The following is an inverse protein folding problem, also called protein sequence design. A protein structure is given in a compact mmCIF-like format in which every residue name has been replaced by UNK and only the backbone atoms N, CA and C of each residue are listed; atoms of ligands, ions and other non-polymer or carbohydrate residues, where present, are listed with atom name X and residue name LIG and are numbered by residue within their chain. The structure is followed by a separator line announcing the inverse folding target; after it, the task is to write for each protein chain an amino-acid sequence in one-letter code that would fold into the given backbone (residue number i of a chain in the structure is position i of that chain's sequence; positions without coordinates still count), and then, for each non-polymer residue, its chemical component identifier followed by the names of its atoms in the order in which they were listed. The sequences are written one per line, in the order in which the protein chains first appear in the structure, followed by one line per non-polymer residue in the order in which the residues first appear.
data_IF_287271563413
#
_entry.id   IF_287271563413
#
_cell.length_a   1.000
_cell.length_b   1.000
_cell.length_c   1.000
_cell.angle_alpha   90.00
_cell.angle_beta   90.00
_cell.angle_gamma   90.00
#
_symmetry.space_group_name_H-M   'P 1'
#
loop_
_entity.id
_entity.type
_entity.pdbx_description
1 polymer ?
#
# COMPACT_ATOMS: atom_id res chain seq x y z
N UNK A 1 -14.27 13.30 13.01
CA UNK A 1 -13.95 11.99 13.31
C UNK A 1 -14.21 11.39 12.01
N UNK A 2 -12.91 10.43 12.13
CA UNK A 2 -13.19 9.66 10.80
C UNK A 2 -13.93 8.56 11.15
N UNK A 3 -14.63 8.08 9.71
CA UNK A 3 -15.99 7.01 9.60
C UNK A 3 -15.69 5.69 9.46
N UNK A 4 -14.49 5.92 9.20
CA UNK A 4 -13.51 4.26 8.53
C UNK A 4 -12.44 4.61 9.32
N UNK A 5 -11.85 3.09 9.33
CA UNK A 5 -10.53 2.93 10.32
C UNK A 5 -10.14 1.71 9.81
N UNK A 6 -8.91 1.97 8.86
CA UNK A 6 -7.94 0.42 7.96
C UNK A 6 -6.99 0.30 9.03
N UNK A 7 -6.91 -0.99 9.57
CA UNK A 7 -5.88 -1.52 10.14
C UNK A 7 -4.97 -2.73 9.21
N UNK A 8 -4.10 -2.29 8.58
CA UNK A 8 -3.42 -3.04 7.43
C UNK A 8 -2.15 -3.98 8.00
N UNK A 9 -1.76 -5.12 7.89
CA UNK A 9 -0.32 -5.93 8.45
C UNK A 9 0.78 -4.98 7.91
N UNK A 10 0.76 -4.15 6.54
CA UNK A 10 1.76 -4.15 6.21
C UNK A 10 1.23 -2.24 5.58
N UNK A 11 2.55 -1.61 5.14
CA UNK A 11 2.40 -0.32 4.76
C UNK A 11 1.57 -0.31 3.25
N UNK A 12 2.35 -1.40 2.12
CA UNK A 12 1.34 -1.21 0.98
C UNK A 12 0.19 -1.24 0.93
N UNK A 13 -0.18 -2.42 1.75
CA UNK A 13 -1.76 -2.82 1.62
C UNK A 13 -2.72 -1.52 2.51
N UNK A 14 -2.07 -1.40 3.36
CA UNK A 14 -2.47 0.04 3.58
C UNK A 14 -2.61 1.33 2.98
N UNK A 15 -1.85 1.55 2.29
CA UNK A 15 -1.59 2.40 0.96
C UNK A 15 -2.99 2.33 -0.07
N UNK A 16 -3.05 1.31 -0.17
CA UNK A 16 -3.47 0.56 -1.44
C UNK A 16 -5.19 0.12 -1.05
N UNK A 17 -5.12 0.11 0.19
CA UNK A 17 -6.92 0.13 0.61
C UNK A 17 -7.20 1.05 0.85
N UNK A 18 -6.38 2.16 1.18
CA UNK A 18 -6.96 3.37 2.12
C UNK A 18 -7.20 4.22 0.51
N UNK A 19 -6.62 4.08 -0.41
CA UNK A 19 -6.98 5.10 -1.99
C UNK A 19 -7.57 4.83 -1.81
N UNK A 20 -9.13 4.27 -2.48
CA UNK A 20 -9.79 4.37 -3.20
C UNK A 20 -10.96 5.38 -2.41
N UNK A 21 -10.91 5.30 -0.87
CA UNK A 21 -11.74 6.46 -0.33
C UNK A 21 -11.32 8.21 -0.53
N UNK A 22 -9.86 8.28 -1.47
CA UNK A 22 -9.71 9.88 -1.53
C UNK A 22 -10.72 10.99 -2.20
N UNK A 23 -11.59 9.63 -2.71
CA UNK A 23 -12.70 11.03 -3.35
C UNK A 23 -13.88 11.30 -2.29
N UNK A 24 -14.06 10.02 -1.31
CA UNK A 24 -15.06 10.77 0.18
C UNK A 24 -14.35 11.23 1.30
N UNK A 25 -13.74 12.20 1.25
CA UNK A 25 -13.27 12.90 2.19
C UNK A 25 -11.41 13.10 2.47
N UNK A 26 -11.11 13.63 3.70
CA UNK A 26 -9.49 13.13 3.71
C UNK A 26 -9.45 12.35 4.16
N UNK A 27 -8.10 11.22 3.53
CA UNK A 27 -7.54 9.78 4.11
C UNK A 27 -6.13 9.94 3.97
N UNK A 28 -6.03 9.34 5.63
CA UNK A 28 -4.35 10.07 5.97
C UNK A 28 -4.03 8.70 6.71
N UNK A 29 -3.24 8.55 6.04
CA UNK A 29 -2.09 6.78 6.60
C UNK A 29 -1.27 7.00 7.49
N UNK A 30 -1.07 6.36 9.05
CA UNK A 30 -0.27 6.17 9.57
C UNK A 30 0.99 5.43 9.20
N UNK A 31 2.33 5.04 9.56
CA UNK A 31 3.02 4.31 8.28
C UNK A 31 3.71 3.26 9.58
N UNK A 32 3.26 3.28 10.85
CA UNK A 32 3.50 2.78 11.85
C UNK A 32 2.45 3.21 12.95
N UNK A 33 2.02 1.93 13.83
CA UNK A 33 1.14 2.22 15.36
C UNK A 33 1.42 3.74 15.85
N UNK A 34 2.36 3.49 15.91
CA UNK A 34 2.84 5.30 16.89
C UNK A 34 2.90 6.33 16.04
N UNK A 35 2.61 6.36 15.17
CA UNK A 35 2.09 7.50 14.09
C UNK A 35 1.08 7.95 14.17
N UNK A 36 0.02 6.90 14.36
CA UNK A 36 -1.54 7.20 14.62
C UNK A 36 -2.21 8.17 15.36
N UNK A 37 -1.79 8.62 16.52
CA UNK A 37 -2.19 9.60 17.40
C UNK A 37 -2.08 11.25 16.50
N UNK A 38 -0.85 10.99 15.62
CA UNK A 38 -0.53 11.96 14.90
C UNK A 38 -1.29 12.33 13.34
N UNK A 39 -1.85 11.08 12.71
CA UNK A 39 -2.64 11.06 11.75
C UNK A 39 -3.91 11.04 12.42
N UNK A 40 -4.49 11.05 13.33
CA UNK A 40 -5.71 11.61 14.06
C UNK A 40 -6.25 13.01 14.15
N UNK A 41 -4.83 13.88 14.81
CA UNK A 41 -4.76 15.26 14.78
C UNK A 41 -4.75 15.86 12.96
N UNK A 42 -4.70 15.23 12.26
CA UNK A 42 -5.31 15.42 10.94
C UNK A 42 -6.75 15.79 10.60
N UNK A 43 -7.21 15.15 11.56
CA UNK A 43 -9.07 15.01 11.26
C UNK A 43 -9.27 14.75 9.99
N UNK A 44 -8.96 13.20 9.80
CA UNK A 44 -9.48 12.52 8.44
C UNK A 44 -10.63 12.08 8.62
N UNK A 45 -11.31 11.90 7.30
CA UNK A 45 -12.19 11.48 7.43
C UNK A 45 -12.79 9.74 7.17
N UNK A 46 -11.11 9.45 6.27
CA UNK A 46 -10.55 7.84 6.83
C UNK A 46 -9.38 7.94 7.22
N UNK A 47 -8.94 7.00 8.21
CA UNK A 47 -7.92 6.78 8.69
C UNK A 47 -7.35 5.36 8.19
N UNK A 48 -5.92 5.47 8.07
CA UNK A 48 -5.21 3.88 7.47
C UNK A 48 -4.36 3.91 8.91
N UNK A 49 -3.76 2.86 9.51
CA UNK A 49 -2.57 2.34 10.00
C UNK A 49 -1.94 0.95 9.21
N UNK A 50 -0.77 1.39 9.29
CA UNK A 50 0.12 0.02 9.11
C UNK A 50 0.58 -0.49 10.42
N UNK A 51 0.29 -1.80 11.06
CA UNK A 51 1.10 -2.42 12.01
C UNK A 51 2.03 -2.81 12.13
N UNK A 52 2.83 -3.36 10.34
CA UNK A 52 3.96 -4.01 10.05
C UNK A 52 4.17 -5.37 10.62
N UNK A 53 3.35 -5.80 10.98
CA UNK A 53 2.78 -7.27 11.99
C UNK A 53 2.82 -8.62 10.95
N UNK A 54 3.00 -8.40 9.74
CA UNK A 54 3.27 -9.84 8.20
C UNK A 54 4.06 -10.82 9.14
N UNK A 55 5.43 -10.03 9.19
CA UNK A 55 6.58 -10.91 9.06
C UNK A 55 7.32 -11.24 10.80
N UNK A 56 6.70 -10.64 11.65
CA UNK A 56 6.95 -10.37 13.19
C UNK A 56 5.94 -11.98 13.72
N UNK A 57 6.00 -12.50 15.20
CA UNK A 57 5.72 -13.26 15.74
C UNK A 57 3.72 -13.04 16.20
N UNK A 58 3.61 -14.24 16.22
CA UNK A 58 1.88 -13.89 16.24
C UNK A 58 1.90 -13.13 17.11
N UNK A 59 2.38 -12.94 18.80
CA UNK A 59 2.14 -12.25 20.08
C UNK A 59 2.06 -11.06 19.76
N UNK A 60 3.68 -10.52 19.22
CA UNK A 60 3.52 -9.48 18.35
C UNK A 60 2.83 -8.44 17.71
N UNK A 61 2.30 -8.93 16.47
CA UNK A 61 1.13 -8.70 15.76
C UNK A 61 -0.38 -8.62 16.45
N UNK A 62 -0.34 -9.76 17.48
CA UNK A 62 -1.15 -9.63 18.36
C UNK A 62 -1.30 -7.62 19.10
N UNK A 63 0.07 -7.80 19.99
CA UNK A 63 0.06 -6.74 20.62
C UNK A 63 0.25 -5.03 20.04
N UNK A 64 0.16 -5.32 18.35
CA UNK A 64 0.16 -4.21 17.80
C UNK A 64 -1.52 -3.73 17.70
N UNK A 65 -1.87 -4.49 16.74
CA UNK A 65 -2.77 -4.15 16.82
C UNK A 65 -3.92 -4.00 17.83
N UNK A 66 -3.90 -4.70 19.33
CA UNK A 66 -4.37 -4.32 20.49
C UNK A 66 -3.91 -2.70 20.36
N UNK A 67 -2.86 -2.02 20.75
CA UNK A 67 -2.28 -0.89 20.43
C UNK A 67 -3.53 0.43 19.97
N UNK A 68 -3.17 -0.21 18.52
CA UNK A 68 -4.15 0.50 17.87
C UNK A 68 -5.62 0.87 17.85
N UNK A 69 -6.35 -0.44 18.12
CA UNK A 69 -7.30 -0.34 18.48
C UNK A 69 -7.68 0.51 19.57
N UNK A 70 -7.01 0.70 20.76
CA UNK A 70 -7.35 1.48 22.18
C UNK A 70 -7.08 3.00 21.35
N UNK A 71 -6.39 3.01 20.07
CA UNK A 71 -6.56 5.15 19.41
C UNK A 71 -7.68 5.40 19.08
N UNK A 72 -8.27 4.09 18.44
CA UNK A 72 -9.06 4.34 17.14
C UNK A 72 -10.13 5.00 17.93
N UNK A 73 -10.89 5.87 17.12
CA UNK A 73 -12.11 6.79 16.89
C UNK A 73 -13.55 5.81 17.36
N UNK A 74 -14.34 6.17 18.48
CA UNK A 74 -15.50 5.50 18.68
C UNK A 74 -16.27 5.75 17.86
N UNK A 75 -17.21 4.23 17.30
CA UNK A 75 -18.34 4.59 15.90
C UNK A 75 -17.72 4.74 14.92
N UNK A 76 -16.47 4.68 14.57
CA UNK A 76 -15.72 4.65 13.36
C UNK A 76 -15.84 2.85 13.06
N UNK A 77 -16.28 3.00 11.69
CA UNK A 77 -16.27 1.14 10.94
C UNK A 77 -14.83 0.80 10.92
N UNK A 78 -14.78 -0.65 11.72
CA UNK A 78 -13.31 -1.33 11.63
C UNK A 78 -12.97 -1.75 10.16
N UNK A 79 -11.72 -1.36 9.77
CA UNK A 79 -11.45 -2.72 8.66
C UNK A 79 -10.49 -3.07 8.54
N UNK A 80 -10.46 -4.93 8.93
CA UNK A 80 -9.07 -5.17 8.98
C UNK A 80 -8.40 -5.66 7.57
N UNK A 81 -7.56 -4.90 7.32
CA UNK A 81 -6.80 -5.20 5.83
C UNK A 81 -6.14 -6.30 6.10
N UNK A 82 -6.11 -7.62 5.10
CA UNK A 82 -5.19 -8.70 5.16
C UNK A 82 -4.27 -9.03 4.00
N UNK A 83 -3.59 -9.90 3.80
CA UNK A 83 -2.75 -10.17 2.65
C UNK A 83 -3.45 -10.95 1.42
N UNK A 84 -3.98 -10.60 0.47
CA UNK A 84 -4.91 -11.12 -0.89
C UNK A 84 -4.51 -12.55 -0.72
N UNK A 85 -3.34 -13.19 -0.64
CA UNK A 85 -2.69 -14.90 -0.32
C UNK A 85 -2.86 -15.11 1.00
N UNK A 86 -3.53 -14.69 1.90
CA UNK A 86 -3.69 -15.46 3.50
C UNK A 86 -2.44 -15.27 4.22
N UNK A 87 -1.40 -14.08 3.65
CA UNK A 87 -0.50 -14.58 4.41
C UNK A 87 -0.14 -13.63 5.88
N UNK A 88 0.71 -14.33 6.51
CA UNK A 88 0.67 -12.97 8.28
C UNK A 88 0.01 -13.63 9.20
N UNK A 89 0.11 -13.18 10.35
CA UNK A 89 -0.65 -13.43 11.51
C UNK A 89 -2.02 -13.17 11.52
N UNK A 90 -2.76 -13.43 10.59
CA UNK A 90 -4.26 -12.96 10.63
C UNK A 90 -5.28 -13.48 11.74
N UNK A 91 -4.93 -15.01 12.25
CA UNK A 91 -6.23 -15.45 13.26
C UNK A 91 -5.35 -14.51 14.73
N UNK A 92 -4.37 -14.57 14.58
CA UNK A 92 -3.80 -14.16 16.30
C UNK A 92 -4.05 -12.54 16.34
N UNK A 93 -4.07 -11.89 14.98
CA UNK A 93 -4.52 -10.17 14.60
C UNK A 93 -5.57 -10.22 14.98
N UNK A 94 -6.94 -11.12 14.24
CA UNK A 94 -8.37 -11.18 14.76
C UNK A 94 -8.62 -11.43 15.94
N UNK A 95 -7.86 -12.14 16.87
CA UNK A 95 -7.82 -12.00 18.62
C UNK A 95 -8.20 -10.80 19.41
N UNK A 96 -7.52 -9.65 18.51
CA UNK A 96 -7.37 -8.48 19.11
C UNK A 96 -8.60 -7.52 18.83
N UNK A 97 -9.88 -8.33 17.77
CA UNK A 97 -11.29 -7.84 17.98
C UNK A 97 -11.96 -8.61 18.66
N UNK A 98 -12.85 -8.15 19.31
CA UNK A 98 -13.68 -8.23 20.08
C UNK A 98 -14.86 -9.62 19.70
N UNK A 99 -15.81 -10.08 20.42
CA UNK A 99 -16.68 -11.16 19.81
C UNK A 99 -17.75 -10.44 18.44
N UNK A 100 -17.21 -9.54 17.69
CA UNK A 100 -17.84 -8.59 16.75
C UNK A 100 -17.91 -9.95 15.68
N UNK A 101 -19.02 -9.77 14.67
CA UNK A 101 -19.23 -10.31 13.71
C UNK A 101 -18.65 -9.87 12.62
N UNK A 102 -18.12 -10.66 11.79
CA UNK A 102 -17.01 -10.01 10.81
C UNK A 102 -17.62 -10.76 9.32
N UNK A 103 -17.22 -9.77 7.94
CA UNK A 103 -17.42 -9.73 6.88
C UNK A 103 -15.90 -10.34 6.36
N UNK A 104 -15.63 -11.44 5.88
CA UNK A 104 -14.42 -11.84 5.93
C UNK A 104 -14.66 -12.59 4.19
N UNK A 105 -13.72 -11.26 3.87
CA UNK A 105 -14.04 -11.70 1.83
C UNK A 105 -12.32 -10.83 1.56
N UNK A 106 -11.67 -12.08 0.92
CA UNK A 106 -10.20 -11.79 0.77
C UNK A 106 -9.93 -11.65 -0.79
N UNK A 107 -10.82 -12.04 -1.54
CA UNK A 107 -10.82 -12.02 -3.53
C UNK A 107 -10.78 -10.86 -3.84
N UNK A 108 -9.55 -10.50 -4.35
CA UNK A 108 -9.85 -9.49 -5.45
C UNK A 108 -9.78 -10.47 -6.76
N UNK A 109 -11.19 -10.46 -7.54
CA UNK A 109 -11.56 -10.91 -9.00
C UNK A 109 -10.42 -10.16 -10.17
N UNK A 110 -10.77 -8.97 -9.80
CA UNK A 110 -9.66 -7.93 -11.16
C UNK A 110 -8.34 -8.35 -11.30
N UNK A 111 -7.61 -9.15 -10.14
CA UNK A 111 -6.06 -9.73 -10.13
C UNK A 111 -6.36 -11.45 -10.48
N UNK A 112 -7.81 -11.98 -11.02
CA UNK A 112 -8.08 -13.40 -10.62
C UNK A 112 -7.56 -14.14 -9.53
N UNK A 113 -8.27 -13.30 -8.39
CA UNK A 113 -7.91 -14.03 -7.25
C UNK A 113 -9.46 -14.52 -6.35
N UNK A 114 -10.23 -15.53 -6.43
CA UNK A 114 -11.87 -15.99 -6.08
C UNK A 114 -11.57 -16.42 -5.04
N UNK A 115 -12.79 -16.34 -4.33
CA UNK A 115 -13.34 -17.80 -3.29
C UNK A 115 -14.30 -18.12 -4.01
N UNK A 116 -14.07 -19.58 -3.45
CA UNK A 116 -15.16 -20.70 -3.97
C UNK A 116 -15.46 -21.78 -2.86
N UNK A 117 -16.36 -22.49 -3.03
CA UNK A 117 -16.85 -22.99 -1.54
C UNK A 117 -15.83 -22.88 -0.46
N UNK A 118 -15.30 -21.58 0.16
CA UNK A 118 -15.40 -21.12 1.15
C UNK A 118 -13.49 -21.29 0.99
N UNK A 119 -12.93 -21.81 -0.47
CA UNK A 119 -11.26 -21.55 -0.31
C UNK A 119 -11.35 -20.53 -1.31
N UNK A 120 -10.43 -19.91 -0.85
CA UNK A 120 -8.97 -18.87 -1.67
C UNK A 120 -8.39 -19.72 -3.05
N UNK A 121 -8.50 -19.49 -4.24
CA UNK A 121 -8.25 -19.67 -5.60
C UNK A 121 -7.58 -19.02 -6.68
N UNK A 122 -6.30 -18.93 -7.50
CA UNK A 122 -6.12 -18.38 -8.53
C UNK A 122 -4.78 -17.79 -8.81
N UNK A 123 -4.15 -16.50 -9.14
CA UNK A 123 -2.99 -16.34 -9.22
C UNK A 123 -2.14 -16.18 -7.78
N UNK A 124 -0.99 -16.76 -8.39
CA UNK A 124 0.03 -16.29 -7.24
C UNK A 124 -0.30 -17.12 -6.01
N UNK A 125 -1.15 -18.30 -5.70
CA UNK A 125 -1.31 -18.87 -4.89
C UNK A 125 -1.50 -20.55 -5.43
N UNK A 126 -0.53 -21.10 -4.93
CA UNK A 126 0.09 -22.30 -5.18
C UNK A 126 -1.56 -23.76 -5.24
N UNK A 127 -1.78 -23.59 -4.08
CA UNK A 127 -3.06 -24.49 -3.58
C UNK A 127 -3.75 -23.57 -2.98
N UNK A 128 -5.18 -24.29 -3.16
CA UNK A 128 -6.64 -23.93 -2.62
C UNK A 128 -6.60 -23.39 -0.78
N UNK A 129 -6.17 -22.52 -0.64
CA UNK A 129 -6.52 -22.18 1.11
C UNK A 129 -7.56 -21.92 1.55
N UNK A 130 -8.20 -22.85 2.32
CA UNK A 130 -9.81 -22.85 3.04
C UNK A 130 -9.50 -21.39 4.25
N UNK A 131 -10.63 -20.76 3.54
CA UNK A 131 -10.01 -19.19 4.64
C UNK A 131 -10.75 -19.67 5.93
N UNK A 132 -11.81 -19.94 6.05
CA UNK A 132 -12.44 -20.41 7.23
C UNK A 132 -10.90 -20.83 8.52
N UNK A 133 -9.72 -21.91 7.66
CA UNK A 133 -8.82 -22.80 8.56
C UNK A 133 -8.01 -21.56 8.90
N UNK A 134 -7.44 -20.65 8.09
CA UNK A 134 -6.81 -19.16 8.37
C UNK A 134 -7.46 -18.63 9.59
N UNK A 135 -8.80 -18.51 9.84
CA UNK A 135 -9.53 -17.43 10.71
C UNK A 135 -9.45 -18.56 12.32
N UNK A 136 -8.81 -19.43 11.84
CA UNK A 136 -8.81 -20.52 13.21
C UNK A 136 -10.49 -20.23 14.20
N UNK A 137 -10.43 -19.96 15.38
CA UNK A 137 -12.05 -19.97 16.00
C UNK A 137 -12.75 -19.09 15.61
N UNK A 138 -11.78 -18.01 15.21
CA UNK A 138 -12.91 -16.87 14.48
C UNK A 138 -13.59 -17.30 13.46
N UNK A 139 -13.88 -18.29 12.35
CA UNK A 139 -14.01 -18.92 11.66
C UNK A 139 -15.94 -18.49 11.98
N UNK A 140 -16.30 -19.01 13.08
CA UNK A 140 -17.97 -19.12 14.01
C UNK A 140 -18.33 -17.72 13.74
N UNK A 141 -17.41 -17.02 14.00
CA UNK A 141 -17.78 -15.43 13.71
C UNK A 141 -18.28 -14.78 12.46
N UNK A 142 -17.76 -15.55 11.62
CA UNK A 142 -17.35 -14.71 10.31
C UNK A 142 -18.65 -15.11 9.19
N UNK A 143 -18.88 -14.50 8.44
CA UNK A 143 -19.64 -14.39 7.02
C UNK A 143 -18.55 -14.51 6.24
N UNK A 144 -18.46 -15.78 5.44
CA UNK A 144 -17.44 -15.79 4.26
C UNK A 144 -18.14 -16.10 3.05
N UNK A 145 -18.32 -15.32 1.82
CA UNK A 145 -18.90 -15.31 1.43
C UNK A 145 -18.25 -15.80 0.25
N UNK A 146 -18.53 -17.07 -1.09
CA UNK A 146 -17.94 -16.69 -1.94
C UNK A 146 -17.63 -15.28 -3.07
N UNK A 147 -16.67 -15.19 -3.95
CA UNK A 147 -16.70 -14.08 -4.15
C UNK A 147 -15.85 -14.23 -5.60
N UNK A 148 -16.63 -14.69 -6.75
CA UNK A 148 -15.79 -15.12 -7.68
C UNK A 148 -15.26 -13.68 -9.10
N UNK A 149 -16.50 -12.53 -8.55
CA UNK A 149 -16.86 -11.47 -9.43
C UNK A 149 -17.23 -10.01 -8.90
N UNK A 150 -16.67 -9.12 -9.11
CA UNK A 150 -16.78 -7.48 -8.38
C UNK A 150 -18.12 -7.71 -7.92
N UNK A 151 -19.50 -8.01 -8.55
CA UNK A 151 -20.78 -8.11 -8.16
C UNK A 151 -21.33 -8.53 -7.03
N UNK A 152 -20.60 -10.03 -7.07
CA UNK A 152 -20.10 -10.84 -5.97
C UNK A 152 -19.84 -9.87 -4.59
N UNK A 153 -18.75 -9.38 -4.71
CA UNK A 153 -18.36 -8.61 -3.79
C UNK A 153 -19.40 -7.09 -3.21
N UNK A 154 -19.80 -6.88 -4.14
CA UNK A 154 -20.87 -5.73 -3.86
C UNK A 154 -22.03 -6.37 -2.93
N UNK A 155 -22.82 -7.43 -3.17
CA UNK A 155 -23.30 -8.20 -2.86
C UNK A 155 -23.14 -8.43 -1.61
N UNK A 156 -21.85 -9.08 -1.52
CA UNK A 156 -21.45 -9.40 0.31
C UNK A 156 -21.66 -7.71 1.02
N UNK A 157 -20.86 -6.80 0.29
CA UNK A 157 -21.01 -5.13 0.92
C UNK A 157 -22.42 -5.08 0.96
N UNK A 158 -23.10 -5.11 0.52
CA UNK A 158 -24.46 -4.32 0.40
C UNK A 158 -25.54 -5.27 1.86
N UNK A 159 -24.82 -6.69 2.10
CA UNK A 159 -25.70 -7.37 3.41
C UNK A 159 -25.20 -6.69 4.36
N UNK A 160 -24.19 -5.64 4.81
CA UNK A 160 -23.38 -5.67 5.61
C UNK A 160 -24.40 -5.11 7.19
N UNK A 161 -24.01 -5.47 8.19
CA UNK A 161 -24.70 -4.72 9.31
C UNK A 161 -23.33 -3.81 10.26
N UNK A 162 -24.52 -2.97 11.14
CA UNK A 162 -23.58 -2.16 11.35
C UNK A 162 -22.67 -2.27 11.98
N UNK A 163 -22.96 -3.78 12.52
CA UNK A 163 -21.53 -4.29 14.03
C UNK A 163 -20.48 -5.20 12.78
N UNK A 164 -20.39 -5.20 12.06
CA UNK A 164 -19.64 -6.50 11.26
C UNK A 164 -18.63 -5.97 11.29
N UNK A 165 -17.55 -5.94 11.46
CA UNK A 165 -16.20 -5.46 11.27
C UNK A 165 -15.62 -6.16 10.08
N UNK A 166 -15.12 -5.48 8.43
CA UNK A 166 -14.55 -5.84 7.30
C UNK A 166 -13.48 -6.49 7.50
N UNK A 167 -13.02 -7.48 7.21
CA UNK A 167 -11.65 -7.72 7.18
C UNK A 167 -11.65 -8.91 5.87
N UNK A 168 -10.51 -7.79 4.81
CA UNK A 168 -10.08 -8.33 3.21
C UNK A 168 -9.39 -7.94 2.83
N UNK A 169 -9.03 -7.80 1.62
CA UNK A 169 -7.95 -7.16 1.08
C UNK A 169 -8.86 -5.79 0.26
N UNK A 170 -7.79 -5.53 -1.02
CA UNK A 170 -7.98 -4.40 -2.00
C UNK A 170 -9.72 -4.30 -1.87
N UNK A 171 -9.89 -5.72 -3.06
CA UNK A 171 -11.23 -5.64 -3.21
C UNK A 171 -12.16 -5.42 -2.47
N UNK A 172 -12.54 -5.46 -1.51
CA UNK A 172 -13.12 -5.04 -0.27
C UNK A 172 -13.26 -3.60 0.00
N UNK A 173 -12.62 -3.13 -0.15
CA UNK A 173 -11.89 -2.07 0.50
C UNK A 173 -12.48 -1.21 -1.24
N UNK A 174 -12.43 -1.47 -2.24
CA UNK A 174 -12.92 -1.19 -3.50
C UNK A 174 -14.77 -1.44 -3.64
N UNK A 175 -14.75 -2.40 -3.16
CA UNK A 175 -16.94 -2.48 -2.95
C UNK A 175 -16.74 -1.45 -2.46
N UNK A 176 -16.79 -1.46 -0.79
CA UNK A 176 -17.20 -0.41 -0.06
C UNK A 176 -17.21 0.59 -0.63
N UNK A 177 -15.90 1.27 -0.68
CA UNK A 177 -16.12 2.11 -1.47
C UNK A 177 -17.29 2.83 -2.71
N UNK A 178 -17.40 2.00 -3.71
CA UNK A 178 -18.58 2.34 -4.54
C UNK A 178 -20.08 1.90 -3.66
N UNK A 179 -20.10 1.81 -2.60
CA UNK A 179 -21.47 2.39 -1.79
C UNK A 179 -21.21 3.82 -0.90
N UNK A 180 -20.50 4.43 -1.91
CA UNK A 180 -20.40 6.05 -0.88
C UNK A 180 -20.28 6.84 -1.85
N UNK A 181 -20.68 8.56 -1.80
CA UNK A 181 -20.65 9.33 -2.86
C UNK A 181 -19.32 10.07 -2.75
N UNK A 182 -19.38 10.83 -3.86
CA UNK A 182 -18.27 11.48 -4.05
C UNK A 182 -17.52 10.40 -5.32
N UNK A 183 -16.52 11.20 -6.42
CA UNK A 183 -15.89 10.12 -6.72
C UNK A 183 -14.24 10.41 -6.83
N UNK A 184 -13.39 9.30 -7.10
CA UNK A 184 -11.69 9.62 -6.25
C UNK A 184 -11.21 10.55 -7.70
N UNK A 185 -10.60 11.40 -6.61
CA UNK A 185 -10.11 12.51 -7.94
C UNK A 185 -9.08 11.84 -8.68
N UNK A 186 -8.77 12.35 -10.20
CA UNK A 186 -7.99 11.70 -10.94
C UNK A 186 -6.56 12.60 -10.77
N UNK A 187 -5.60 11.76 -10.49
CA UNK A 187 -4.10 12.76 -10.55
C UNK A 187 -3.43 12.84 -12.24
N UNK A 188 -3.99 14.24 -12.66
CA UNK A 188 -3.57 13.99 -13.80
C UNK A 188 -2.21 15.24 -14.10
N UNK A 189 -1.63 15.08 -13.34
CA UNK A 189 -0.17 15.49 -13.45
C UNK A 189 0.88 15.49 -12.20
N UNK A 190 2.23 15.51 -12.64
CA UNK A 190 3.06 15.06 -10.91
C UNK A 190 3.68 16.01 -10.90
N UNK A 191 4.15 16.26 -9.84
CA UNK A 191 5.80 17.45 -9.39
C UNK A 191 6.90 16.98 -9.53
N UNK A 192 7.33 17.83 -9.93
CA UNK A 192 8.80 17.07 -10.70
C UNK A 192 9.85 17.83 -9.26
N UNK A 193 10.94 17.00 -9.63
CA UNK A 193 11.70 16.50 -10.49
C UNK A 193 10.78 14.94 -9.76
N UNK A 194 11.35 13.74 -10.48
CA UNK A 194 11.15 12.66 -10.47
C UNK A 194 11.92 11.31 -10.11
N UNK A 195 11.62 11.08 -8.78
CA UNK A 195 12.65 10.22 -8.54
C UNK A 195 12.31 8.29 -8.38
N UNK A 196 12.72 7.32 -9.03
CA UNK A 196 12.34 6.17 -9.23
C UNK A 196 13.17 5.47 -8.10
N UNK A 197 12.90 4.80 -6.78
CA UNK A 197 13.36 4.70 -5.94
C UNK A 197 12.83 2.34 -6.22
N UNK A 198 13.97 2.11 -6.39
CA UNK A 198 13.39 0.22 -6.68
C UNK A 198 14.09 -0.29 -6.01
N UNK A 199 13.52 -0.97 -5.35
CA UNK A 199 14.15 -2.12 -4.24
C UNK A 199 14.29 -3.68 -4.58
N UNK A 200 12.58 -3.36 -5.69
CA UNK A 200 12.26 -4.81 -5.76
C UNK A 200 12.60 -5.52 -7.14
N UNK A 201 13.28 -6.53 -7.04
CA UNK A 201 13.52 -7.66 -8.04
C UNK A 201 12.65 -8.17 -8.52
N UNK A 202 11.19 -8.09 -9.01
CA UNK A 202 9.84 -8.50 -9.49
C UNK A 202 10.22 -8.74 -10.93
N UNK A 203 10.06 -9.41 -11.67
CA UNK A 203 9.88 -9.10 -12.94
C UNK A 203 9.32 -8.18 -13.89
N UNK A 204 7.92 -7.87 -13.03
CA UNK A 204 7.04 -6.72 -13.63
C UNK A 204 7.92 -5.40 -13.61
N UNK A 205 8.45 -5.37 -12.23
CA UNK A 205 9.01 -4.18 -11.83
C UNK A 205 10.68 -3.77 -12.99
N UNK A 206 11.55 -4.77 -13.25
CA UNK A 206 12.42 -4.98 -14.11
C UNK A 206 11.90 -4.82 -15.57
N UNK A 207 10.71 -5.52 -16.27
CA UNK A 207 10.15 -5.01 -17.55
C UNK A 207 9.90 -3.33 -17.40
N UNK A 208 9.42 -2.96 -16.18
CA UNK A 208 8.91 -1.24 -16.18
C UNK A 208 10.17 -0.78 -16.31
N UNK A 209 11.36 -0.84 -15.27
CA UNK A 209 12.44 -0.23 -15.93
C UNK A 209 13.40 -0.02 -17.05
N UNK A 210 13.09 -1.53 -17.55
CA UNK A 210 13.78 -1.36 -18.79
C UNK A 210 13.22 -0.78 -20.13
N UNK A 211 11.59 -0.76 -19.68
CA UNK A 211 10.84 -0.29 -20.44
C UNK A 211 11.06 1.48 -20.59
N UNK A 212 11.39 2.19 -19.18
CA UNK A 212 11.29 3.74 -18.59
C UNK A 212 12.48 4.18 -19.39
N UNK A 213 14.25 2.94 -18.95
CA UNK A 213 15.38 3.49 -20.06
C UNK A 213 15.48 3.61 -21.54
N UNK A 214 14.42 2.48 -22.05
CA UNK A 214 14.56 2.14 -23.42
C UNK A 214 13.61 3.69 -24.01
N UNK A 215 12.50 4.09 -23.34
CA UNK A 215 11.90 4.82 -23.77
C UNK A 215 12.56 6.94 -23.65
N UNK A 216 13.46 6.96 -22.69
CA UNK A 216 13.67 7.91 -21.85
C UNK A 216 15.25 7.43 -21.85
N UNK A 217 16.27 7.38 -23.36
CA UNK A 217 17.46 7.38 -23.07
C UNK A 217 18.44 8.77 -22.18
N UNK A 218 18.13 9.44 -22.10
CA UNK A 218 18.92 10.21 -21.13
C UNK A 218 18.30 10.47 -19.33
N UNK A 219 17.85 9.57 -19.25
CA UNK A 219 17.31 9.76 -18.03
C UNK A 219 18.52 9.20 -17.04
N UNK A 220 18.92 9.30 -15.92
CA UNK A 220 19.69 9.12 -15.05
C UNK A 220 19.61 8.05 -14.21
N UNK A 221 20.60 7.31 -14.95
CA UNK A 221 20.19 5.86 -13.82
C UNK A 221 21.56 5.70 -12.54
N UNK A 222 21.01 4.94 -11.48
CA UNK A 222 21.83 5.42 -10.44
C UNK A 222 22.21 3.80 -9.62
N UNK A 223 22.91 3.04 -9.80
CA UNK A 223 23.24 1.70 -9.44
C UNK A 223 23.63 1.78 -8.23
N UNK A 224 22.95 0.68 -6.95
CA UNK A 224 23.28 0.65 -5.42
C UNK A 224 23.31 -0.41 -5.24
N UNK A 225 24.89 -0.98 -5.70
CA UNK A 225 25.50 -2.33 -5.07
C UNK A 225 24.70 -2.62 -3.54
N UNK A 226 24.31 -4.07 -3.92
CA UNK A 226 23.67 -4.58 -2.34
C UNK A 226 22.83 -3.32 -1.29
N UNK A 227 22.24 -2.04 -1.87
CA UNK A 227 21.66 -1.19 -1.51
C UNK A 227 22.82 0.25 -1.40
N UNK A 228 23.97 -0.04 -1.59
CA UNK A 228 24.56 1.23 -1.26
C UNK A 228 24.48 2.08 -2.52
N UNK A 229 24.04 3.62 -2.39
CA UNK A 229 23.46 4.35 -3.33
C UNK A 229 25.14 5.63 -3.18
N UNK A 230 25.73 5.39 -4.26
CA UNK A 230 27.27 5.88 -4.19
C UNK A 230 27.20 7.43 -3.92
N UNK A 231 28.21 8.29 -3.54
CA UNK A 231 28.41 9.74 -3.36
C UNK A 231 28.69 10.50 -4.36
N UNK A 232 28.53 11.46 -3.74
CA UNK A 232 28.96 12.37 -5.41
C UNK A 232 28.31 12.64 -6.44
N UNK A 233 26.94 11.74 -6.48
CA UNK A 233 25.97 12.40 -7.68
C UNK A 233 25.53 12.81 -7.95
N UNK A 234 25.31 14.11 -8.75
CA UNK A 234 24.46 15.23 -9.47
C UNK A 234 23.15 14.76 -9.23
N UNK A 235 22.16 16.00 -8.53
CA UNK A 235 20.84 16.12 -7.95
C UNK A 235 20.11 16.98 -9.01
N UNK A 236 20.56 17.56 -10.23
CA UNK A 236 19.92 18.81 -11.28
C UNK A 236 18.91 18.03 -12.29
N UNK A 237 19.20 16.58 -12.35
CA UNK A 237 17.96 15.55 -13.31
C UNK A 237 16.61 15.84 -13.00
N UNK A 238 15.93 16.17 -14.21
CA UNK A 238 14.44 15.99 -14.24
C UNK A 238 13.84 14.73 -13.53
N UNK A 239 14.27 13.72 -14.08
CA UNK A 239 14.06 12.31 -13.53
C UNK A 239 15.44 11.40 -13.03
N UNK A 240 15.31 10.43 -12.24
CA UNK A 240 16.20 9.83 -11.83
C UNK A 240 15.85 8.34 -11.61
N UNK A 241 16.62 7.38 -11.77
CA UNK A 241 16.33 5.92 -11.49
C UNK A 241 17.35 5.73 -10.70
N UNK A 242 16.88 5.22 -9.40
CA UNK A 242 18.04 4.89 -8.51
C UNK A 242 17.32 3.26 -7.91
N UNK A 243 18.22 2.59 -8.24
CA UNK A 243 18.08 0.93 -8.54
C UNK A 243 18.64 -0.18 -7.65
N UNK A 244 18.17 -1.01 -6.50
CA UNK A 244 19.06 -1.81 -6.57
C UNK A 244 19.51 -2.58 -6.89
N UNK A 245 21.02 -3.54 -6.96
CA UNK A 245 21.45 -3.83 -8.09
C UNK A 245 22.45 -5.50 -6.72
N UNK A 246 22.55 -6.45 -7.84
CA UNK A 246 23.30 -7.40 -7.11
C UNK A 246 24.58 -6.97 -7.01
N UNK A 247 25.28 -7.23 -5.67
CA UNK A 247 26.60 -7.35 -4.97
C UNK A 247 26.96 -8.00 -3.58
N UNK A 248 27.57 -7.44 -2.83
CA UNK A 248 28.30 -8.35 -1.59
C UNK A 248 26.87 -8.91 -1.16
N UNK A 249 26.87 -10.16 -0.40
CA UNK A 249 26.06 -10.82 0.36
C UNK A 249 25.60 -10.49 1.49
N UNK A 250 24.50 -10.04 1.38
CA UNK A 250 23.62 -8.99 2.76
C UNK A 250 22.51 -9.26 3.14
N UNK A 251 21.96 -9.75 4.22
CA UNK A 251 20.25 -9.64 3.98
C UNK A 251 19.47 -8.64 3.40
N UNK A 252 18.50 -9.34 3.22
CA UNK A 252 17.47 -7.89 2.30
C UNK A 252 17.18 -6.88 3.08
N UNK A 253 16.91 -7.38 4.42
CA UNK A 253 16.87 -6.13 5.48
C UNK A 253 17.38 -5.35 5.21
N UNK A 254 18.61 -5.04 5.33
CA UNK A 254 20.00 -4.57 5.80
C UNK A 254 20.13 -4.24 4.13
N UNK A 255 19.93 -4.64 2.98
CA UNK A 255 19.97 -4.14 1.73
C UNK A 255 18.80 -3.14 1.37
N UNK A 256 18.05 -3.14 2.19
CA UNK A 256 16.49 -2.33 1.78
C UNK A 256 17.06 -0.63 3.17
N UNK A 257 17.02 -0.99 4.12
CA UNK A 257 17.88 0.04 4.71
C UNK A 257 18.98 0.90 4.50
N UNK A 258 19.76 0.51 3.78
CA UNK A 258 21.35 0.79 3.67
C UNK A 258 20.58 1.32 2.33
N UNK A 259 20.04 1.30 1.34
CA UNK A 259 19.31 1.52 0.28
C UNK A 259 18.29 2.97 0.70
N UNK A 260 17.56 3.03 1.24
CA UNK A 260 16.72 4.15 1.95
C UNK A 260 17.36 5.00 2.61
N UNK A 261 18.79 5.10 3.18
CA UNK A 261 19.67 5.87 3.83
C UNK A 261 20.20 6.73 2.66
N UNK A 262 20.06 6.01 1.38
CA UNK A 262 21.24 6.59 0.22
C UNK A 262 19.85 7.53 -0.01
N UNK A 263 19.25 6.81 -0.40
CA UNK A 263 17.90 7.48 -1.20
C UNK A 263 17.73 8.55 -0.66
N UNK A 264 17.06 8.53 0.97
CA UNK A 264 16.63 10.34 1.89
C UNK A 264 17.89 10.92 1.60
N UNK A 265 18.92 10.48 1.37
CA UNK A 265 20.10 11.78 1.42
C UNK A 265 19.86 12.47 0.05
N UNK A 266 19.76 11.53 -0.70
CA UNK A 266 19.90 11.91 -2.58
C UNK A 266 18.50 12.70 -2.56
N UNK A 267 17.15 12.41 -2.45
CA UNK A 267 16.08 12.69 -2.83
C UNK A 267 15.52 14.47 -1.93
N UNK A 268 15.11 15.11 -2.83
CA UNK A 268 14.53 16.43 -2.51
C UNK A 268 13.18 16.69 -1.87
N UNK A 269 13.09 17.72 -0.82
CA UNK A 269 11.94 18.03 0.28
C UNK A 269 10.52 18.33 -0.48
N UNK A 270 11.21 18.36 -2.48
CA UNK A 270 10.10 18.28 -3.16
C UNK A 270 10.23 17.37 -4.34
N UNK A 271 8.97 17.66 -5.55
CA UNK A 271 9.02 16.43 -6.15
C UNK A 271 8.41 15.36 -6.22
N UNK A 272 8.19 14.36 -6.79
CA UNK A 272 8.00 13.03 -6.89
C UNK A 272 9.08 12.01 -6.31
N UNK A 273 8.48 11.19 -5.51
CA UNK A 273 9.34 10.35 -4.54
C UNK A 273 8.21 8.62 -5.15
N UNK A 274 8.66 8.19 -6.28
CA UNK A 274 7.86 6.61 -6.00
C UNK A 274 8.91 6.07 -5.63
N UNK A 275 8.26 5.06 -5.10
CA UNK A 275 9.33 3.96 -4.24
C UNK A 275 8.28 2.55 -4.63
N UNK A 276 9.14 1.43 -5.12
CA UNK A 276 8.56 0.14 -5.36
C UNK A 276 9.28 -1.05 -4.78
N UNK A 277 8.41 -1.90 -4.11
CA UNK A 277 8.72 -2.65 -3.02
C UNK A 277 8.51 -2.29 -1.65
N UNK A 278 7.50 -3.58 -0.86
CA UNK A 278 6.80 -3.08 0.20
C UNK A 278 8.05 -2.82 1.48
N UNK A 279 8.62 -3.67 1.92
CA UNK A 279 10.31 -3.39 2.64
C UNK A 279 11.34 -2.34 2.42
N UNK A 280 11.40 -1.61 0.99
CA UNK A 280 11.77 -0.48 0.16
C UNK A 280 11.16 0.82 0.57
N UNK A 281 9.54 0.51 0.67
CA UNK A 281 9.01 1.45 1.26
C UNK A 281 9.23 2.35 2.44
N UNK A 282 8.75 1.15 3.17
CA UNK A 282 8.59 0.94 4.75
C UNK A 282 10.17 2.00 5.24
N UNK A 283 11.32 1.56 4.69
CA UNK A 283 12.64 1.53 5.08
C UNK A 283 13.08 3.27 4.76
N UNK A 284 12.81 3.39 3.29
CA UNK A 284 12.52 4.65 2.66
C UNK A 284 12.17 6.04 3.17
N UNK A 285 10.60 5.45 4.04
CA UNK A 285 9.91 6.41 4.84
C UNK A 285 10.17 6.86 6.16
N UNK A 286 10.81 5.69 6.72
CA UNK A 286 11.83 5.50 8.14
C UNK A 286 13.04 6.80 7.49
N UNK A 287 13.80 6.56 7.04
CA UNK A 287 15.17 7.12 7.30
C UNK A 287 14.87 8.55 5.92
N UNK A 288 13.67 9.04 5.49
CA UNK A 288 13.07 10.16 5.35
C UNK A 288 12.52 11.05 6.79
N UNK A 289 12.15 10.20 8.00
CA UNK A 289 11.40 11.07 9.06
C UNK A 289 10.18 10.87 8.93
N UNK A 290 9.32 10.08 7.54
CA UNK A 290 7.80 10.22 7.51
C UNK A 290 6.63 9.20 7.99
N UNK A 291 6.07 10.04 8.74
CA UNK A 291 5.25 9.23 9.50
C UNK A 291 3.93 9.04 9.35
N UNK A 292 3.36 10.06 8.85
CA UNK A 292 1.94 10.26 8.19
C UNK A 292 1.91 10.79 6.85
N UNK A 293 1.06 10.32 6.05
CA UNK A 293 0.90 10.62 4.81
C UNK A 293 -0.62 10.59 4.35
N UNK A 294 -0.97 12.07 3.99
CA UNK A 294 -2.45 12.28 3.23
C UNK A 294 -2.56 11.56 1.87
N UNK A 295 -3.48 10.41 1.44
CA UNK A 295 -3.48 10.21 -0.01
C UNK A 295 -4.27 11.26 -0.61
N UNK A 296 -4.19 12.03 -2.02
CA UNK A 296 -4.25 12.84 -2.64
C UNK A 296 -5.31 12.07 -3.84
N UNK A 297 -5.06 10.95 -3.93
CA UNK A 297 -5.95 10.02 -5.20
C UNK A 297 -4.93 8.86 -5.56
N UNK A 298 -5.56 8.91 -7.07
CA UNK A 298 -4.46 7.56 -7.41
C UNK A 298 -3.55 8.25 -8.41
N UNK A 299 -2.22 7.85 -8.96
CA UNK A 299 -1.39 8.28 -9.86
C UNK A 299 -1.73 7.68 -11.32
N UNK A 300 -1.64 6.61 -10.80
CA UNK A 300 -2.39 5.18 -11.57
C UNK A 300 -3.19 4.28 -11.29
N UNK A 301 -4.37 3.85 -11.77
CA UNK A 301 -4.88 2.59 -11.19
C UNK A 301 -3.93 1.82 -10.33
N UNK A 302 -4.42 2.07 -9.02
CA UNK A 302 -3.55 1.48 -8.28
C UNK A 302 -2.87 1.55 -7.34
N UNK A 303 -2.00 2.69 -7.86
CA UNK A 303 -1.14 3.44 -7.50
C UNK A 303 -1.01 4.89 -6.82
N UNK A 304 -1.54 4.69 -5.55
CA UNK A 304 -1.57 5.66 -4.00
C UNK A 304 -0.21 6.65 -4.17
N UNK A 305 -1.05 8.20 -4.84
CA UNK A 305 0.17 9.36 -4.60
C UNK A 305 -0.26 9.76 -3.28
N UNK A 306 0.17 9.99 -2.67
CA UNK A 306 0.40 10.56 -1.09
C UNK A 306 1.18 11.91 -0.98
N UNK A 307 0.67 13.27 -0.81
CA UNK A 307 1.13 14.31 -0.21
C UNK A 307 1.66 14.06 1.38
N UNK A 308 3.02 14.89 1.32
CA UNK A 308 4.17 14.59 2.54
C UNK A 308 4.58 16.18 2.36
N UNK A 309 4.12 17.09 3.05
CA UNK A 309 4.77 18.29 3.16
C UNK A 309 4.43 19.04 1.16
N UNK A 310 5.92 19.04 0.72
CA UNK A 310 5.95 19.16 -0.75
C UNK A 310 6.29 18.54 -1.60
N UNK A 311 6.10 17.39 -1.21
CA UNK A 311 6.44 16.14 -1.85
C UNK A 311 5.62 15.14 -2.02
N UNK A 312 5.20 14.53 -3.50
CA UNK A 312 4.13 13.50 -3.85
C UNK A 312 5.30 11.95 -3.20
N UNK A 313 4.40 11.22 -2.93
CA UNK A 313 4.98 10.01 -2.84
C UNK A 313 4.09 8.89 -3.73
N UNK A 314 4.67 7.80 -4.45
CA UNK A 314 3.98 6.92 -5.29
C UNK A 314 4.59 5.55 -4.34
N UNK A 315 3.27 4.54 -3.99
CA UNK A 315 3.82 3.31 -3.58
C UNK A 315 3.40 2.62 -4.74
N UNK A 316 4.47 1.45 -4.87
CA UNK A 316 4.15 0.72 -5.61
C UNK A 316 4.67 -0.80 -5.47
N UNK A 317 3.43 -1.97 -5.09
CA UNK A 317 4.19 -3.68 -5.02
C UNK A 317 4.70 -3.84 -6.07
N UNK A 318 5.73 -4.64 -5.87
CA UNK A 318 6.84 -5.31 -6.67
C UNK A 318 6.21 -6.06 -8.00
N UNK A 319 5.22 -6.68 -8.02
CA UNK A 319 4.94 -7.14 -8.93
C UNK A 319 3.61 -7.08 -9.43
N UNK A 320 2.87 -5.75 -9.25
CA UNK A 320 1.73 -4.59 -9.85
C UNK A 320 2.13 -3.50 -10.84
N UNK A 321 1.53 -3.09 -11.56
CA UNK A 321 1.08 -2.40 -12.43
C UNK A 321 1.41 -2.96 -13.92
N UNK A 322 1.63 -2.61 -15.19
CA UNK A 322 1.38 -2.84 -16.71
C UNK A 322 3.11 -2.15 -17.00
N UNK A 323 3.48 -3.26 -18.02
CA UNK A 323 4.73 -2.57 -18.66
C UNK A 323 5.33 -0.83 -18.77
N UNK A 324 4.24 -0.19 -19.39
CA UNK A 324 4.62 1.53 -19.35
C UNK A 324 4.36 1.77 -18.23
N UNK A 325 4.22 1.35 -16.82
CA UNK A 325 3.92 2.48 -15.63
C UNK A 325 4.96 3.16 -15.42
N UNK A 326 6.15 3.14 -15.05
CA UNK A 326 6.99 4.02 -15.14
C UNK A 326 7.72 5.19 -16.13
N UNK A 327 6.95 5.10 -17.42
CA UNK A 327 7.11 5.87 -18.39
C UNK A 327 6.03 6.55 -18.17
N UNK A 328 4.61 5.88 -18.04
CA UNK A 328 3.32 7.12 -18.00
C UNK A 328 3.58 7.55 -16.91
N UNK A 329 3.99 7.79 -15.72
CA UNK A 329 4.79 8.24 -14.39
C UNK A 329 5.39 9.34 -15.01
N UNK A 330 6.55 9.01 -15.17
CA UNK A 330 7.48 10.18 -16.15
C UNK A 330 6.95 10.91 -17.25
N UNK A 331 6.13 10.84 -17.82
CA UNK A 331 5.25 11.99 -18.82
C UNK A 331 4.42 12.87 -18.32
N UNK A 332 3.97 12.26 -16.63
CA UNK A 332 2.93 12.90 -15.94
C UNK A 332 3.20 14.41 -15.61
N UNK A 333 4.95 14.60 -15.25
CA UNK A 333 5.46 15.51 -14.44
C UNK A 333 6.12 16.38 -15.79
N UNK A 334 6.22 16.13 -16.94
CA UNK A 334 6.06 16.75 -17.95
C UNK A 334 5.47 17.86 -18.30
N UNK A 335 3.78 17.14 -18.30
CA UNK A 335 2.91 18.23 -18.50
C UNK A 335 2.36 19.25 -17.83
N UNK A 336 3.46 19.59 -16.86
CA UNK A 336 3.52 21.19 -15.88
C UNK A 336 4.41 21.83 -16.27
N UNK A 337 5.42 21.14 -17.41
CA UNK A 337 6.58 22.30 -17.61
C UNK A 337 6.30 22.81 -19.15
N UNK A 338 5.17 22.26 -20.01
CA UNK A 338 4.52 22.98 -20.84
C UNK A 338 3.38 23.91 -20.65
N UNK A 339 3.04 24.38 -19.56
CA UNK A 339 2.34 25.23 -18.81
C UNK A 339 2.49 26.39 -17.96
N UNK A 340 3.56 26.57 -18.17
CA UNK A 340 4.58 27.63 -17.60
C UNK A 340 5.26 28.60 -18.48
N UNK A 341 5.25 28.41 -20.18
CA UNK A 341 5.80 28.97 -20.79
C UNK A 341 4.97 29.94 -21.64
#
# INVERSE_FOLDING_TARGET
MPHLALIADDLSGALDSAVPFAGAGKVVVASHPSALGAALREHPDVVAVSTRSRDISADEALARVRSVLRQMPVGARLFKKIDSRLKGNIAAELTAFAAAPMLVAPAIPEFGRVVVDGCLTGFGVAHPIRVSSVLGDHATRARIPDVQSAEDMLTAVAALTPDEILVGARGLAHALRVSMPGAAPDITSLPGPLCFAVGSADPITLAQMDALRHHHPGLQVIDAPSGTVPEGIGRDAAATLLRIVPGAETAPDEVARRFAKGVARFVPDRGTLLVSGGATAEAVLDALGIKVLTIEGEGLPGLPCCRVGRRCIISKSGGFGAEDTFVRLLNMTRLQEGRGS
#
